data_IF_473094333289
#
_entry.id   IF_473094333289
#
_cell.length_a   1.000
_cell.length_b   1.000
_cell.length_c   1.000
_cell.angle_alpha   90.00
_cell.angle_beta   90.00
_cell.angle_gamma   90.00
#
_symmetry.space_group_name_H-M   'P 1'
#
loop_
_entity.id
_entity.type
_entity.pdbx_description
1 polymer ?
#
# COMPACT_ATOMS: atom_id res chain seq x y z
N UNK A 1 -1.37 -33.00 -35.83
CA UNK A 1 -2.82 -32.35 -34.54
C UNK A 1 -2.00 -32.22 -33.41
N UNK A 2 -1.96 -33.01 -32.89
CA UNK A 2 -1.49 -33.00 -31.12
C UNK A 2 -0.19 -31.92 -30.85
N UNK A 3 0.91 -31.65 -32.11
CA UNK A 3 1.97 -30.70 -31.64
C UNK A 3 1.04 -29.47 -31.85
N UNK A 4 0.17 -29.37 -32.82
CA UNK A 4 -0.32 -27.95 -32.75
C UNK A 4 -1.33 -27.57 -31.54
N UNK A 5 -2.02 -28.48 -31.27
CA UNK A 5 -3.19 -28.58 -29.62
C UNK A 5 -1.51 -28.38 -28.65
N UNK A 6 -0.87 -29.02 -28.29
CA UNK A 6 -0.05 -28.47 -27.81
C UNK A 6 0.72 -27.21 -27.33
N UNK A 7 1.63 -26.49 -28.49
CA UNK A 7 1.49 -25.02 -28.88
C UNK A 7 0.57 -24.19 -28.76
N UNK A 8 -0.39 -24.59 -28.80
CA UNK A 8 -2.17 -23.85 -28.41
C UNK A 8 -2.42 -23.76 -27.18
N UNK A 9 -1.68 -24.55 -26.18
CA UNK A 9 -2.06 -24.89 -24.80
C UNK A 9 -1.17 -24.14 -24.26
N UNK A 10 0.64 -24.30 -24.52
CA UNK A 10 1.28 -23.40 -23.86
C UNK A 10 1.32 -22.13 -24.23
N UNK A 11 0.99 -21.29 -25.43
CA UNK A 11 0.52 -19.84 -25.42
C UNK A 11 -0.40 -19.94 -25.09
N UNK A 12 -1.90 -20.43 -24.69
CA UNK A 12 -2.75 -20.27 -23.54
C UNK A 12 -2.11 -19.84 -22.18
N UNK A 13 -0.82 -20.95 -21.82
CA UNK A 13 -0.88 -20.89 -20.70
C UNK A 13 0.30 -19.48 -20.57
N UNK A 14 0.95 -19.25 -21.33
CA UNK A 14 1.55 -17.94 -21.48
C UNK A 14 1.38 -16.70 -21.20
N UNK A 15 0.36 -16.05 -21.93
CA UNK A 15 -0.73 -15.26 -21.91
C UNK A 15 -1.81 -15.41 -20.96
N UNK A 16 -2.01 -16.51 -20.30
CA UNK A 16 -2.99 -16.04 -18.93
C UNK A 16 -1.90 -16.49 -17.48
N UNK A 17 -0.85 -16.75 -17.73
CA UNK A 17 -0.17 -16.52 -16.36
C UNK A 17 0.35 -15.57 -15.77
N UNK A 18 0.52 -14.58 -16.60
CA UNK A 18 0.84 -13.18 -16.15
C UNK A 18 -0.28 -12.07 -14.93
N UNK A 19 -1.52 -12.61 -14.65
CA UNK A 19 -1.80 -12.80 -13.53
C UNK A 19 -1.48 -13.55 -12.25
N UNK A 20 -1.34 -14.90 -12.56
CA UNK A 20 -0.89 -15.38 -11.46
C UNK A 20 0.56 -14.60 -10.84
N UNK A 21 1.08 -13.96 -11.39
CA UNK A 21 2.63 -13.00 -10.37
C UNK A 21 2.30 -11.92 -10.31
N UNK A 22 0.87 -11.82 -10.01
CA UNK A 22 0.76 -10.68 -9.64
C UNK A 22 0.86 -10.68 -7.99
N UNK A 23 1.15 -9.37 -7.41
CA UNK A 23 2.01 -9.09 -5.85
C UNK A 23 0.34 -8.84 -5.08
N UNK A 24 0.46 -9.53 -3.87
CA UNK A 24 -1.17 -9.68 -3.16
C UNK A 24 -0.33 -8.48 -1.63
N UNK A 25 -1.78 -7.68 -1.79
CA UNK A 25 -1.80 -7.20 -0.96
C UNK A 25 -2.99 -8.18 0.48
N UNK A 26 -1.93 -8.50 1.46
CA UNK A 26 -2.32 -9.62 2.28
C UNK A 26 -3.24 -8.81 3.89
N UNK A 27 -2.52 -7.85 4.52
CA UNK A 27 -2.57 -6.87 5.27
C UNK A 27 -2.68 -5.59 5.69
N UNK A 28 -3.60 -4.88 6.16
CA UNK A 28 -3.24 -3.41 6.50
C UNK A 28 -3.21 -3.54 7.67
N UNK A 29 -2.08 -2.57 8.69
CA UNK A 29 -1.87 -2.34 9.65
C UNK A 29 -2.26 -1.40 10.57
N UNK A 30 -2.41 -0.58 11.57
CA UNK A 30 -2.87 0.44 12.24
C UNK A 30 -1.82 0.60 13.47
N UNK A 31 -1.06 1.44 13.56
CA UNK A 31 0.26 1.50 14.82
C UNK A 31 -0.27 3.12 15.34
N UNK A 32 0.16 3.39 16.59
CA UNK A 32 0.46 4.80 16.98
C UNK A 32 1.56 4.60 18.30
N UNK A 33 2.55 5.25 18.34
CA UNK A 33 3.51 5.23 19.46
C UNK A 33 3.86 7.02 19.30
N UNK A 34 3.67 7.39 20.78
CA UNK A 34 3.51 8.86 21.65
C UNK A 34 2.96 9.63 19.89
N UNK A 35 3.81 10.25 19.36
CA UNK A 35 3.46 11.47 18.43
C UNK A 35 3.25 10.76 16.86
N UNK A 36 3.76 9.55 16.96
CA UNK A 36 4.02 8.82 15.63
C UNK A 36 2.96 7.96 14.94
N UNK A 37 2.21 7.77 14.17
CA UNK A 37 1.52 7.31 13.91
C UNK A 37 1.96 6.69 12.03
N UNK A 38 1.87 5.32 12.16
CA UNK A 38 2.28 4.31 11.48
C UNK A 38 1.16 3.69 10.63
N UNK A 39 1.43 3.59 9.51
CA UNK A 39 -0.01 2.50 8.59
C UNK A 39 1.27 1.18 7.87
N UNK A 40 0.83 0.12 7.95
CA UNK A 40 1.96 -0.60 7.30
C UNK A 40 0.90 -1.78 6.18
N UNK A 41 1.35 -1.76 4.84
CA UNK A 41 0.94 -3.08 4.22
C UNK A 41 1.75 -3.74 3.89
N UNK A 42 1.20 -4.80 4.43
CA UNK A 42 2.37 -6.49 4.44
C UNK A 42 2.03 -7.12 2.79
N UNK A 43 2.98 -7.25 2.32
CA UNK A 43 2.63 -7.43 0.55
C UNK A 43 3.09 -8.90 0.45
N UNK A 44 3.14 -9.94 -0.61
CA UNK A 44 3.41 -10.94 -0.45
C UNK A 44 5.05 -10.96 -0.96
N UNK A 45 5.33 -10.15 -1.57
CA UNK A 45 7.23 -10.37 -1.85
C UNK A 45 7.89 -8.90 -1.94
N UNK A 46 9.21 -9.10 -2.31
CA UNK A 46 9.60 -7.45 -2.22
C UNK A 46 9.27 -6.90 -4.16
N UNK A 47 8.74 -5.84 -3.81
CA UNK A 47 8.64 -4.50 -4.89
C UNK A 47 9.14 -3.28 -5.04
N UNK A 48 9.55 -2.69 -5.72
CA UNK A 48 9.79 -1.24 -5.62
C UNK A 48 8.24 -0.24 -6.03
N UNK A 49 8.46 1.12 -5.34
CA UNK A 49 6.72 1.74 -5.27
C UNK A 49 7.43 3.21 -5.46
N UNK A 50 7.45 4.50 -6.02
CA UNK A 50 7.23 5.54 -5.62
C UNK A 50 6.15 6.38 -4.78
N UNK A 51 6.14 7.49 -4.39
CA UNK A 51 5.44 7.86 -3.77
C UNK A 51 5.11 9.08 -3.85
N UNK A 52 3.66 10.24 -3.51
CA UNK A 52 3.74 11.36 -4.30
C UNK A 52 2.97 11.47 -2.81
N UNK A 53 3.31 12.41 -1.32
CA UNK A 53 2.81 13.30 -0.71
C UNK A 53 1.73 14.73 -0.62
N UNK A 54 1.28 14.96 -0.44
CA UNK A 54 0.43 16.18 -0.59
C UNK A 54 -0.77 16.58 1.31
N UNK A 55 -0.93 17.66 1.46
CA UNK A 55 -1.30 17.88 3.09
C UNK A 55 -2.01 16.77 3.90
N UNK A 56 -3.31 16.34 2.64
CA UNK A 56 -4.04 15.60 3.23
C UNK A 56 -4.05 13.84 2.55
N UNK A 57 -3.17 13.61 1.64
CA UNK A 57 -2.98 12.12 0.89
C UNK A 57 -1.82 11.78 0.32
N UNK A 58 -1.18 10.77 0.68
CA UNK A 58 -0.54 9.54 0.11
C UNK A 58 -0.66 9.22 -0.66
N UNK A 59 -0.18 8.85 -2.14
CA UNK A 59 -0.35 7.85 -3.07
C UNK A 59 0.98 7.34 -3.15
N UNK A 60 0.89 5.77 -3.30
CA UNK A 60 1.53 4.59 -3.23
C UNK A 60 1.91 4.17 -4.86
N UNK A 61 2.67 4.17 -5.86
CA UNK A 61 2.06 3.74 -7.05
C UNK A 61 3.35 2.39 -7.55
N UNK A 62 3.37 1.63 -7.47
CA UNK A 62 4.01 0.47 -7.29
C UNK A 62 4.47 0.01 -8.95
N UNK A 63 5.51 -0.93 -8.72
CA UNK A 63 6.05 -1.17 -10.50
C UNK A 63 5.53 -2.53 -11.06
N UNK A 64 4.75 -3.40 -9.96
CA UNK A 64 4.33 -5.02 -10.40
C UNK A 64 2.64 -4.42 -9.83
N UNK A 65 2.10 -5.62 -10.23
CA UNK A 65 0.70 -5.12 -10.61
C UNK A 65 0.11 -5.77 -8.91
N UNK A 66 -0.71 -5.11 -8.37
CA UNK A 66 -0.95 -5.40 -7.16
C UNK A 66 -2.77 -6.02 -7.12
N UNK A 67 -2.89 -7.32 -6.63
CA UNK A 67 -4.36 -7.30 -6.24
C UNK A 67 -4.41 -7.38 -4.69
N UNK A 68 -6.16 -7.12 -4.06
CA UNK A 68 -6.36 -6.95 -2.94
C UNK A 68 -7.13 -7.78 -2.84
N UNK A 69 -6.98 -9.04 -1.96
CA UNK A 69 -7.62 -10.13 -1.40
C UNK A 69 -8.47 -9.83 -0.41
N UNK A 70 -8.27 -8.59 0.29
CA UNK A 70 -8.99 -8.13 1.01
C UNK A 70 -9.78 -6.80 1.63
N UNK A 71 -10.94 -6.62 1.73
CA UNK A 71 -11.22 -5.04 1.89
C UNK A 71 -9.90 -4.51 3.42
N UNK A 72 -9.74 -3.28 2.90
CA UNK A 72 -9.08 -2.82 3.90
C UNK A 72 -9.86 -2.36 5.43
N UNK A 73 -8.97 -2.57 6.41
CA UNK A 73 -9.68 -2.31 7.76
C UNK A 73 -9.92 -1.03 7.72
N UNK A 74 -10.97 -0.27 8.82
CA UNK A 74 -11.06 1.45 9.07
C UNK A 74 -10.08 1.82 9.71
N UNK A 75 -9.83 3.08 10.18
CA UNK A 75 -9.07 3.53 10.91
C UNK A 75 -9.75 5.34 10.94
N UNK A 76 -9.33 5.48 12.23
CA UNK A 76 -9.74 6.93 12.47
C UNK A 76 -9.09 8.27 12.12
N UNK A 77 -8.29 7.44 11.24
CA UNK A 77 -7.40 9.32 10.77
C UNK A 77 -7.71 9.02 9.27
N UNK A 78 -7.99 8.32 8.88
CA UNK A 78 -8.50 8.03 7.52
C UNK A 78 -9.88 7.94 6.85
N UNK A 79 -10.33 9.24 6.34
CA UNK A 79 -11.18 9.30 5.69
C UNK A 79 -11.61 8.17 4.54
N UNK A 80 -10.90 7.32 3.88
CA UNK A 80 -10.80 6.52 2.53
C UNK A 80 -10.01 6.06 2.25
N UNK A 81 -9.14 4.77 2.02
CA UNK A 81 -8.14 4.16 1.58
C UNK A 81 -8.60 3.48 -0.22
N UNK A 82 -8.14 4.12 -1.07
CA UNK A 82 -8.76 3.52 -2.51
C UNK A 82 -7.51 3.29 -2.95
N UNK A 83 -7.93 1.59 -3.73
CA UNK A 83 -6.91 0.91 -4.40
C UNK A 83 -7.26 1.24 -6.17
N UNK A 84 -6.43 1.46 -6.93
CA UNK A 84 -6.83 2.40 -8.36
C UNK A 84 -5.82 0.86 -9.05
N UNK A 85 -6.65 0.11 -9.52
CA UNK A 85 -5.91 -1.52 -10.63
C UNK A 85 -5.17 -0.87 -11.83
N UNK A 86 -5.94 0.24 -12.30
CA UNK A 86 -5.71 0.10 -13.54
C UNK A 86 -4.06 1.79 -13.43
N UNK A 87 -4.06 2.26 -12.41
CA UNK A 87 -2.65 2.70 -11.86
C UNK A 87 -1.84 2.17 -10.99
N UNK A 88 -2.52 0.66 -10.86
CA UNK A 88 -1.45 0.05 -9.83
C UNK A 88 -1.26 1.23 -8.38
N UNK A 89 -2.08 2.03 -7.72
CA UNK A 89 -1.96 2.65 -7.01
C UNK A 89 -2.65 2.71 -5.78
N UNK A 90 -2.41 2.78 -4.58
CA UNK A 90 -2.94 3.12 -3.14
C UNK A 90 -2.76 4.64 -2.90
N UNK A 91 -4.41 5.47 -2.89
CA UNK A 91 -4.30 6.34 -2.18
C UNK A 91 -4.44 6.67 -0.88
N UNK A 92 -4.14 6.63 0.35
CA UNK A 92 -4.63 6.89 1.94
C UNK A 92 -5.33 8.44 1.75
N UNK A 93 -6.07 8.66 1.95
CA UNK A 93 -6.77 10.15 2.03
C UNK A 93 -7.21 10.18 3.57
N UNK A 94 -6.24 11.39 4.45
CA UNK A 94 -7.05 11.44 6.03
C UNK A 94 -8.15 12.48 5.79
N UNK A 95 -8.78 12.16 6.66
CA UNK A 95 -9.43 13.46 7.79
C UNK A 95 -8.90 14.55 8.27
N UNK A 96 -7.34 15.08 8.00
CA UNK A 96 -7.08 15.98 8.43
C UNK A 96 -5.39 15.94 7.91
N UNK A 97 -5.04 17.04 7.92
CA UNK A 97 -3.90 17.09 7.04
C UNK A 97 -2.49 16.68 8.12
N UNK A 98 -1.77 16.01 7.49
CA UNK A 98 -0.50 15.24 8.30
C UNK A 98 1.00 15.58 7.87
N UNK A 99 1.64 15.58 9.01
CA UNK A 99 3.25 15.93 8.84
C UNK A 99 4.41 15.10 8.78
N UNK A 100 5.50 15.68 9.02
CA UNK A 100 6.31 14.84 8.33
C UNK A 100 6.31 12.98 8.44
N UNK A 101 5.81 13.14 6.95
CA UNK A 101 5.15 12.00 6.01
C UNK A 101 6.56 11.06 6.11
N UNK A 102 7.16 9.85 6.11
CA UNK A 102 8.55 9.26 5.84
C UNK A 102 7.72 7.89 5.78
N UNK A 103 8.02 7.39 4.47
CA UNK A 103 7.69 6.39 3.61
C UNK A 103 8.70 5.06 3.16
N UNK A 104 8.95 4.06 3.48
CA UNK A 104 10.15 3.15 3.52
C UNK A 104 9.45 1.92 2.94
N UNK A 105 10.49 1.01 2.32
CA UNK A 105 10.26 -0.74 2.60
C UNK A 105 11.08 -1.09 3.48
N UNK A 106 10.48 -2.29 4.17
CA UNK A 106 10.96 -3.41 4.57
C UNK A 106 11.06 -4.31 3.86
N UNK A 107 12.43 -5.20 3.42
CA UNK A 107 12.21 -6.84 2.24
C UNK A 107 11.61 -7.54 3.59
N UNK A 108 11.23 -8.91 2.74
CA UNK A 108 10.79 -10.02 3.33
C UNK A 108 12.29 -10.74 3.54
N UNK A 109 12.87 -10.55 5.01
CA UNK A 109 14.39 -10.76 4.69
C UNK A 109 13.88 -12.31 5.71
N UNK A 110 13.61 -12.91 6.54
CA UNK A 110 12.92 -13.34 7.59
C UNK A 110 11.84 -13.37 7.97
N UNK A 111 10.71 -12.65 7.32
CA UNK A 111 9.69 -12.00 7.78
C UNK A 111 8.44 -12.57 6.70
N UNK A 112 7.38 -13.06 6.99
CA UNK A 112 6.41 -14.09 6.11
C UNK A 112 6.19 -12.67 5.09
N UNK A 113 6.19 -11.87 5.28
CA UNK A 113 5.66 -10.70 4.22
C UNK A 113 6.70 -9.19 4.35
N UNK A 114 6.86 -8.75 2.89
CA UNK A 114 7.61 -7.70 2.93
C UNK A 114 6.66 -6.56 3.20
N UNK A 115 7.21 -5.24 3.52
CA UNK A 115 6.33 -4.49 3.98
C UNK A 115 6.58 -2.88 3.65
N UNK A 116 5.50 -2.09 3.07
CA UNK A 116 5.62 -0.79 3.06
C UNK A 116 5.33 -0.21 4.61
N UNK A 117 5.62 0.63 4.72
CA UNK A 117 5.93 1.51 6.04
C UNK A 117 5.67 2.75 5.82
N UNK A 118 4.28 3.33 6.16
CA UNK A 118 4.25 4.56 6.29
C UNK A 118 4.16 5.62 7.48
N UNK A 119 5.17 6.06 8.22
CA UNK A 119 5.16 7.05 9.36
C UNK A 119 4.66 8.67 9.06
N UNK A 120 3.90 9.02 10.00
CA UNK A 120 3.41 10.53 9.82
C UNK A 120 2.84 10.61 11.65
N UNK A 121 2.71 12.05 11.87
CA UNK A 121 2.40 12.87 12.42
C UNK A 121 0.90 13.51 12.64
N UNK A 122 0.16 13.74 13.01
CA UNK A 122 -1.43 14.10 13.25
C UNK A 122 -1.15 15.92 13.32
N UNK A 123 -1.85 16.45 13.27
CA UNK A 123 -1.36 17.99 13.06
C UNK A 123 -2.52 18.67 14.42
N UNK A 124 -1.56 18.96 15.52
CA UNK A 124 -1.95 19.24 16.56
C UNK A 124 -2.43 20.68 16.57
N UNK A 125 -3.61 20.90 16.62
CA UNK A 125 -3.56 22.33 16.67
C UNK A 125 -2.65 22.70 18.64
N UNK A 126 -1.77 24.13 18.41
CA UNK A 126 -1.37 24.58 19.09
C UNK A 126 -2.29 24.64 20.00
N UNK A 127 -2.58 24.08 21.52
CA UNK A 127 -3.77 25.05 22.17
C UNK A 127 -3.62 26.11 22.51
N UNK A 128 -3.64 27.92 22.07
CA UNK A 128 -3.47 28.65 23.07
C UNK A 128 -3.67 29.00 24.36
N UNK A 129 -2.44 28.49 25.01
CA UNK A 129 -2.42 28.98 26.47
C UNK A 129 -3.12 30.53 26.72
N UNK A 130 -3.92 30.89 27.32
CA UNK A 130 -4.16 32.18 27.48
C UNK A 130 -3.79 32.25 28.82
N UNK A 131 -2.76 33.25 29.36
CA UNK A 131 -2.17 33.55 30.31
C UNK A 131 -3.24 34.15 30.92
N UNK A 132 -4.20 33.93 32.13
CA UNK A 132 -4.63 34.86 33.21
C UNK A 132 -3.79 35.81 33.71
#
# INVERSE_FOLDING_TARGET
>A
MKFFINIIIYFLFFFYSSDLFSLEIYNVRFGSNAEVNRIVFDISNDVTFKNKVSQNKIEIKFDKNLSLKKKFSKNDDLKEIIFNPTNNSIHLIFKKNIHSPNIYFLKKKSNKYARVVIDYKKYKKKKKNSCN
#
